data_IF_206145632257
#
_entry.id   IF_206145632257
#
_cell.length_a   1.000
_cell.length_b   1.000
_cell.length_c   1.000
_cell.angle_alpha   90.00
_cell.angle_beta   90.00
_cell.angle_gamma   90.00
#
_symmetry.space_group_name_H-M   'P 1'
#
loop_
_entity.id
_entity.type
_entity.pdbx_description
1 polymer ?
#
# COMPACT_ATOMS: atom_id res chain seq x y z
N UNK A 1 -6.00 -17.13 -16.54
CA UNK A 1 -6.65 -15.54 -15.70
C UNK A 1 -5.00 -14.79 -15.16
N UNK A 2 -5.87 -13.72 -15.18
CA UNK A 2 -4.95 -12.71 -15.20
C UNK A 2 -5.11 -12.92 -13.70
N UNK A 3 -4.18 -12.22 -12.83
CA UNK A 3 -4.05 -12.36 -11.62
C UNK A 3 -5.09 -11.41 -10.75
N UNK A 4 -5.67 -12.04 -9.52
CA UNK A 4 -6.32 -10.44 -9.17
C UNK A 4 -5.52 -9.77 -8.06
N UNK A 5 -4.14 -9.25 -8.58
CA UNK A 5 -3.04 -8.32 -7.84
C UNK A 5 -1.95 -8.97 -7.22
N UNK A 6 -1.55 -8.28 -6.15
CA UNK A 6 -0.05 -8.38 -5.70
C UNK A 6 -0.03 -9.15 -4.80
N UNK A 7 -1.32 -9.73 -4.53
CA UNK A 7 -1.91 -10.46 -3.03
C UNK A 7 -1.85 -12.12 -3.43
N UNK A 8 -1.98 -12.99 -2.41
CA UNK A 8 -2.59 -14.31 -2.27
C UNK A 8 -1.98 -15.53 -3.00
N UNK A 9 -2.40 -16.85 -2.74
CA UNK A 9 -1.73 -18.13 -2.86
C UNK A 9 -1.06 -17.88 -4.11
N UNK A 10 -1.69 -17.27 -5.35
CA UNK A 10 -1.25 -17.24 -6.84
C UNK A 10 -0.19 -16.56 -6.86
N UNK A 11 -0.31 -15.47 -6.30
CA UNK A 11 0.91 -14.67 -6.61
C UNK A 11 1.68 -14.90 -5.92
N UNK A 12 2.25 -15.31 -4.93
CA UNK A 12 3.11 -16.05 -3.75
C UNK A 12 3.79 -17.42 -4.68
N UNK A 13 2.90 -18.16 -4.81
CA UNK A 13 3.68 -19.23 -5.90
C UNK A 13 4.09 -18.82 -7.13
N UNK A 14 3.77 -17.81 -8.01
CA UNK A 14 4.35 -16.75 -9.04
C UNK A 14 5.41 -16.28 -8.86
N UNK A 15 5.73 -15.73 -7.78
CA UNK A 15 6.93 -15.47 -7.08
C UNK A 15 7.95 -15.98 -6.60
N UNK A 16 7.87 -17.50 -6.15
CA UNK A 16 8.08 -18.37 -5.40
C UNK A 16 8.92 -19.34 -6.71
N UNK A 17 8.06 -19.53 -8.04
CA UNK A 17 8.46 -20.31 -8.75
C UNK A 17 9.49 -19.44 -9.84
N UNK A 18 9.50 -18.25 -10.02
CA UNK A 18 10.36 -17.49 -10.50
C UNK A 18 11.22 -17.25 -10.01
N UNK A 19 11.28 -16.81 -8.70
CA UNK A 19 12.58 -16.99 -8.16
C UNK A 19 13.70 -17.80 -7.89
N UNK A 20 13.05 -19.34 -7.77
CA UNK A 20 13.59 -20.48 -8.12
C UNK A 20 14.20 -20.92 -9.40
N UNK A 21 13.47 -20.35 -10.39
CA UNK A 21 14.06 -20.71 -11.65
C UNK A 21 14.87 -19.54 -11.86
N UNK A 22 14.65 -18.28 -11.57
CA UNK A 22 16.09 -17.76 -11.67
C UNK A 22 17.72 -17.85 -10.87
N UNK A 23 17.36 -18.62 -10.02
CA UNK A 23 18.63 -19.07 -9.38
C UNK A 23 19.17 -20.32 -9.62
N UNK A 24 18.26 -20.65 -10.80
CA UNK A 24 18.65 -22.04 -11.22
C UNK A 24 18.68 -23.15 -10.26
N UNK A 25 17.74 -23.02 -9.35
CA UNK A 25 17.15 -24.24 -8.24
C UNK A 25 16.70 -25.11 -9.09
N UNK A 26 16.88 -26.55 -9.07
CA UNK A 26 17.01 -28.05 -9.79
C UNK A 26 15.52 -28.06 -9.23
N UNK A 27 14.00 -28.30 -10.29
CA UNK A 27 13.08 -28.33 -10.12
C UNK A 27 12.32 -29.62 -10.14
N UNK A 28 11.65 -30.01 -9.10
CA UNK A 28 10.86 -31.42 -8.95
C UNK A 28 9.81 -31.54 -10.14
N UNK A 29 9.10 -32.54 -10.57
CA UNK A 29 7.92 -32.68 -11.07
C UNK A 29 6.97 -32.10 -10.11
N UNK A 30 6.81 -31.99 -8.80
CA UNK A 30 6.25 -31.44 -7.85
C UNK A 30 6.29 -29.80 -7.41
N UNK A 31 6.89 -29.49 -8.12
CA UNK A 31 7.56 -28.06 -7.81
C UNK A 31 7.24 -27.37 -9.02
N UNK A 32 6.18 -25.80 -8.64
CA UNK A 32 5.37 -24.70 -9.40
C UNK A 32 6.93 -24.47 -10.75
N UNK A 33 6.01 -24.41 -11.87
CA UNK A 33 7.36 -23.36 -12.69
C UNK A 33 6.92 -22.05 -13.20
N UNK A 34 6.99 -21.37 -13.44
CA UNK A 34 6.32 -19.95 -13.75
C UNK A 34 6.54 -20.05 -15.39
N UNK A 35 5.74 -19.62 -15.81
CA UNK A 35 5.20 -19.19 -17.77
C UNK A 35 4.92 -17.85 -17.74
N UNK A 36 5.65 -17.06 -17.97
CA UNK A 36 5.06 -15.59 -18.89
C UNK A 36 5.21 -15.44 -19.87
N UNK A 37 3.65 -14.94 -20.99
CA UNK A 37 3.70 -14.84 -22.05
C UNK A 37 3.48 -13.68 -22.87
N UNK A 38 4.37 -12.87 -23.16
CA UNK A 38 3.92 -11.11 -22.96
C UNK A 38 3.54 -11.30 -24.55
N UNK A 39 2.46 -10.06 -24.63
CA UNK A 39 1.65 -9.79 -25.94
C UNK A 39 2.72 -9.62 -26.59
N UNK A 40 3.89 -8.94 -26.57
CA UNK A 40 4.97 -8.89 -27.92
C UNK A 40 5.80 -9.51 -28.64
N UNK A 41 5.65 -11.08 -28.06
CA UNK A 41 6.03 -12.27 -28.43
C UNK A 41 4.99 -13.16 -29.33
N UNK A 42 3.46 -12.45 -29.72
CA UNK A 42 2.94 -12.96 -30.60
C UNK A 42 2.79 -12.31 -31.28
N UNK A 43 3.44 -12.89 -32.59
CA UNK A 43 3.45 -12.03 -34.26
C UNK A 43 2.32 -11.29 -34.59
N UNK A 44 1.06 -11.51 -34.22
CA UNK A 44 -0.19 -11.48 -34.71
C UNK A 44 -0.66 -9.98 -33.95
N UNK A 45 -0.06 -9.23 -32.45
CA UNK A 45 -0.15 -8.11 -32.17
C UNK A 45 1.12 -7.61 -32.51
N UNK A 46 0.75 -7.00 -34.31
CA UNK A 46 1.69 -5.73 -34.66
C UNK A 46 0.28 -5.25 -35.57
N UNK A 47 0.24 -3.67 -36.22
CA UNK A 47 -0.53 -2.78 -37.07
C UNK A 47 0.32 -2.07 -37.63
N UNK A 48 0.23 -1.56 -38.73
CA UNK A 48 0.81 -0.46 -39.66
C UNK A 48 0.84 0.71 -38.66
N UNK A 49 1.70 1.68 -38.70
CA UNK A 49 1.69 3.08 -37.79
C UNK A 49 0.64 3.82 -38.13
N UNK A 50 -0.14 4.43 -38.11
CA UNK A 50 -1.53 5.45 -38.29
C UNK A 50 -0.87 6.66 -38.15
N UNK A 51 -0.35 6.81 -36.84
CA UNK A 51 -0.19 8.07 -36.05
C UNK A 51 1.10 7.83 -35.52
N UNK A 52 2.11 8.84 -34.99
CA UNK A 52 2.87 8.95 -33.88
C UNK A 52 2.75 8.33 -32.67
N UNK A 53 3.60 7.63 -31.91
CA UNK A 53 3.30 7.65 -30.37
C UNK A 53 3.46 8.70 -29.66
N UNK A 54 2.21 9.06 -28.41
CA UNK A 54 2.88 10.19 -27.32
C UNK A 54 4.38 9.79 -26.49
N UNK A 55 4.85 10.90 -26.40
CA UNK A 55 6.06 10.77 -25.72
C UNK A 55 6.08 9.94 -24.36
N UNK A 56 4.80 9.93 -23.66
CA UNK A 56 4.97 8.61 -22.36
C UNK A 56 5.10 7.73 -23.15
N UNK A 57 4.88 6.74 -24.20
CA UNK A 57 4.95 5.71 -24.66
C UNK A 57 5.93 5.53 -25.12
N UNK A 58 6.77 6.52 -25.96
CA UNK A 58 8.30 6.28 -26.40
C UNK A 58 9.12 6.06 -25.16
N UNK A 59 9.04 6.57 -24.03
CA UNK A 59 9.74 6.71 -22.99
C UNK A 59 9.62 5.12 -22.06
N UNK A 60 8.19 4.56 -21.96
CA UNK A 60 7.38 3.50 -21.53
C UNK A 60 8.55 2.62 -22.59
N UNK A 61 8.55 2.93 -23.81
CA UNK A 61 9.13 1.40 -24.77
C UNK A 61 10.85 1.23 -24.31
N UNK A 62 11.01 2.59 -24.47
CA UNK A 62 12.55 2.95 -23.97
C UNK A 62 13.13 2.21 -22.54
N UNK A 63 12.17 1.98 -21.88
CA UNK A 63 12.87 2.18 -20.75
C UNK A 63 12.60 0.04 -20.61
N UNK A 64 11.49 -0.20 -20.81
CA UNK A 64 11.13 -1.77 -21.17
C UNK A 64 12.47 -2.31 -21.90
N UNK A 65 12.85 -1.82 -22.98
CA UNK A 65 14.09 -2.47 -23.70
C UNK A 65 15.50 -2.02 -23.31
N UNK A 66 15.51 -1.02 -22.52
CA UNK A 66 16.79 -0.69 -21.53
C UNK A 66 17.18 -2.16 -20.61
N UNK A 67 16.09 -2.01 -19.71
CA UNK A 67 16.08 -2.86 -18.02
C UNK A 67 15.25 -3.73 -19.10
N UNK A 68 14.86 -4.46 -19.32
CA UNK A 68 14.04 -6.02 -19.16
C UNK A 68 14.44 -6.25 -20.61
N UNK A 69 15.57 -5.40 -21.41
CA UNK A 69 15.60 -6.76 -22.83
C UNK A 69 14.36 -6.91 -23.85
N UNK A 70 13.50 -6.16 -23.32
CA UNK A 70 12.38 -6.31 -24.40
C UNK A 70 12.94 -6.26 -25.91
N UNK A 71 12.26 -6.47 -26.66
CA UNK A 71 12.78 -6.35 -28.35
C UNK A 71 11.12 -5.61 -28.98
N UNK A 72 10.96 -4.68 -29.29
CA UNK A 72 9.78 -3.79 -29.78
C UNK A 72 10.10 -3.77 -31.21
N UNK A 73 9.23 -3.66 -32.07
CA UNK A 73 9.37 -2.76 -33.69
C UNK A 73 8.15 -1.71 -33.48
N UNK A 74 8.55 -1.19 -35.02
CA UNK A 74 7.26 -0.06 -34.32
C UNK A 74 6.02 -0.72 -34.77
N UNK A 75 5.38 -1.51 -35.76
CA UNK A 75 4.70 -2.55 -36.09
C UNK A 75 3.69 -2.83 -34.25
N UNK A 76 4.27 -3.25 -33.63
CA UNK A 76 4.07 -3.94 -32.47
C UNK A 76 3.80 -2.44 -31.45
N UNK A 77 4.50 -1.51 -31.42
CA UNK A 77 4.21 -0.24 -30.48
C UNK A 77 3.19 0.54 -30.93
N UNK A 78 2.47 0.25 -32.63
CA UNK A 78 1.73 0.59 -32.74
C UNK A 78 0.33 -0.15 -32.14
N UNK A 79 0.31 -1.32 -32.34
CA UNK A 79 -0.46 -1.89 -31.80
C UNK A 79 -1.12 -1.88 -30.64
N UNK A 80 0.42 -1.76 -29.51
CA UNK A 80 -0.13 -1.38 -27.83
C UNK A 80 -0.74 -0.49 -27.79
N UNK A 81 -0.33 1.49 -29.08
CA UNK A 81 -1.11 2.23 -28.56
C UNK A 81 -2.69 2.18 -28.63
N UNK A 82 -2.50 1.69 -30.18
CA UNK A 82 -4.09 1.50 -30.23
C UNK A 82 -4.74 0.79 -29.77
N UNK A 83 -4.50 -0.75 -29.27
CA UNK A 83 -5.01 -1.04 -27.96
C UNK A 83 -5.32 -0.71 -26.66
N UNK A 84 -4.45 0.48 -26.17
CA UNK A 84 -4.29 1.29 -25.04
C UNK A 84 -5.78 2.64 -25.10
N UNK A 85 -6.09 3.03 -26.15
CA UNK A 85 -7.33 3.62 -27.04
C UNK A 85 -8.33 2.93 -26.05
N UNK A 86 -8.64 1.98 -26.24
CA UNK A 86 -9.42 0.86 -25.93
C UNK A 86 -9.73 0.88 -25.03
N UNK A 87 -8.33 0.14 -24.07
CA UNK A 87 -8.25 -0.50 -22.90
C UNK A 87 -8.07 0.62 -21.39
N UNK A 88 -7.13 1.86 -21.75
CA UNK A 88 -7.22 2.36 -21.04
C UNK A 88 -6.27 1.87 -19.97
N UNK A 89 -6.37 1.92 -18.65
CA UNK A 89 -5.55 1.57 -17.47
C UNK A 89 -5.56 0.10 -17.48
N UNK A 90 -6.57 -0.91 -18.20
CA UNK A 90 -6.55 -1.99 -18.12
C UNK A 90 -5.31 -2.94 -19.44
N UNK A 91 -5.04 -1.83 -19.91
CA UNK A 91 -3.67 -1.78 -21.11
C UNK A 91 -2.71 -2.92 -20.61
N UNK A 92 -1.69 -3.02 -19.61
CA UNK A 92 -0.94 -3.41 -18.50
C UNK A 92 -1.71 -4.71 -17.96
N UNK A 93 -2.73 -4.81 -17.69
CA UNK A 93 -3.42 -6.15 -16.93
C UNK A 93 -3.24 -7.03 -18.21
N UNK A 94 -4.47 -7.32 -19.44
CA UNK A 94 -4.22 -7.08 -20.30
C UNK A 94 -3.53 -8.11 -21.15
N UNK A 95 -2.21 -6.98 -21.38
CA UNK A 95 -1.46 -7.07 -22.47
C UNK A 95 -0.03 -6.81 -21.53
N UNK A 96 0.57 -6.99 -20.69
CA UNK A 96 1.67 -7.20 -20.03
C UNK A 96 2.94 -7.34 -20.65
N UNK A 97 3.69 -6.07 -20.25
CA UNK A 97 5.07 -6.72 -21.52
C UNK A 97 6.22 -7.07 -20.63
N UNK A 98 5.89 -7.04 -18.84
CA UNK A 98 6.58 -8.24 -18.36
C UNK A 98 5.57 -8.53 -17.17
N UNK A 99 6.36 -9.57 -16.52
CA UNK A 99 5.73 -10.18 -15.28
C UNK A 99 5.33 -9.04 -13.88
N UNK A 100 5.89 -8.03 -13.98
CA UNK A 100 5.76 -7.20 -12.77
C UNK A 100 4.30 -6.84 -13.41
N UNK A 101 3.57 -6.11 -14.48
CA UNK A 101 2.91 -5.44 -14.87
C UNK A 101 1.79 -6.27 -15.13
N UNK A 102 1.94 -7.78 -15.14
CA UNK A 102 0.75 -8.53 -14.92
C UNK A 102 -0.13 -8.89 -13.76
N UNK A 103 0.99 -8.25 -12.14
CA UNK A 103 0.38 -7.89 -10.99
C UNK A 103 0.32 -6.73 -10.56
N UNK A 104 0.20 -5.87 -11.50
CA UNK A 104 0.08 -4.23 -11.62
C UNK A 104 -1.34 -4.27 -11.53
N UNK A 105 -2.30 -4.00 -10.68
CA UNK A 105 -3.63 -3.94 -10.74
C UNK A 105 -4.10 -2.50 -10.94
N UNK A 106 -5.37 -2.42 -11.87
CA UNK A 106 -6.42 -1.79 -11.93
C UNK A 106 -7.47 -2.90 -11.10
N UNK A 107 -7.47 -2.81 -9.41
CA UNK A 107 -8.66 -3.24 -9.03
C UNK A 107 -9.83 -3.04 -9.58
N UNK A 108 -10.87 -3.38 -10.30
CA UNK A 108 -12.42 -2.49 -10.31
C UNK A 108 -12.29 -2.75 -9.31
N UNK A 109 -13.29 -0.98 -8.89
CA UNK A 109 -13.77 -0.43 -7.45
C UNK A 109 -12.37 -0.68 -6.76
N UNK A 110 -11.30 -0.27 -7.01
CA UNK A 110 -9.84 0.34 -5.64
C UNK A 110 -10.41 1.70 -5.88
N UNK A 111 -9.82 1.96 -4.40
CA UNK A 111 -10.02 3.58 -3.60
C UNK A 111 -9.04 4.24 -4.24
N UNK A 112 -7.82 3.69 -4.33
CA UNK A 112 -6.49 5.11 -4.61
C UNK A 112 -6.06 4.38 -5.86
N UNK A 113 -6.55 3.32 -6.69
CA UNK A 113 -6.13 3.44 -8.16
C UNK A 113 -5.43 4.42 -8.73
N UNK A 114 -5.97 5.85 -8.65
CA UNK A 114 -5.44 6.73 -9.12
C UNK A 114 -4.59 7.63 -8.50
N UNK A 115 -4.76 7.23 -7.54
CA UNK A 115 -3.33 8.12 -6.37
C UNK A 115 -1.63 7.08 -6.57
N UNK A 116 -2.24 5.88 -6.65
CA UNK A 116 -1.08 4.89 -6.87
C UNK A 116 -0.28 5.13 -8.37
N UNK A 117 -0.99 5.20 -9.46
CA UNK A 117 -0.33 5.36 -10.81
C UNK A 117 0.26 6.99 -10.53
N UNK A 118 -0.47 8.06 -10.07
CA UNK A 118 0.32 9.29 -9.51
C UNK A 118 1.83 9.20 -9.11
N UNK A 119 1.68 8.04 -7.71
CA UNK A 119 3.08 7.89 -6.93
C UNK A 119 3.71 7.07 -7.84
N UNK A 120 3.33 6.25 -8.40
CA UNK A 120 4.72 5.60 -9.54
C UNK A 120 5.15 6.36 -10.72
N UNK A 121 4.36 7.02 -11.36
CA UNK A 121 4.73 7.78 -12.14
C UNK A 121 6.01 9.19 -11.77
N UNK A 122 5.34 9.43 -10.28
CA UNK A 122 6.48 10.66 -10.11
C UNK A 122 7.42 10.02 -8.78
N UNK A 123 8.02 8.84 -8.92
CA UNK A 123 8.64 7.80 -8.55
C UNK A 123 8.74 8.27 -6.81
N UNK A 124 7.54 8.16 -6.59
CA UNK A 124 7.21 8.39 -4.90
C UNK A 124 7.02 6.97 -3.87
N UNK A 125 7.56 6.26 -4.69
CA UNK A 125 7.80 4.62 -3.82
C UNK A 125 9.17 4.37 -4.28
N UNK A 126 10.24 4.61 -3.91
CA UNK A 126 11.89 4.54 -3.56
C UNK A 126 12.18 4.26 -2.57
N UNK A 127 13.41 4.09 -2.53
CA UNK A 127 14.46 4.23 -1.41
C UNK A 127 14.57 5.11 -0.56
N UNK A 128 14.30 5.83 0.85
CA UNK A 128 13.94 6.87 1.36
C UNK A 128 15.80 7.06 1.54
N UNK A 129 15.90 8.16 1.88
CA UNK A 129 17.16 9.18 2.28
C UNK A 129 16.77 8.63 4.35
N UNK A 130 18.13 8.35 4.52
CA UNK A 130 18.25 8.29 6.08
C UNK A 130 18.18 10.19 6.59
N UNK A 131 16.99 9.98 7.15
CA UNK A 131 16.56 11.27 8.18
C UNK A 131 16.52 10.85 9.34
N UNK A 132 17.32 9.85 10.16
CA UNK A 132 16.75 9.20 11.40
C UNK A 132 17.21 10.19 12.76
N UNK A 133 17.33 11.61 12.38
CA UNK A 133 16.97 12.43 13.20
C UNK A 133 15.67 13.45 13.97
N UNK A 134 15.15 12.61 12.69
CA UNK A 134 13.28 12.88 12.90
C UNK A 134 12.89 11.67 13.80
N UNK A 135 11.88 12.21 14.43
CA UNK A 135 11.14 11.07 15.52
C UNK A 135 10.22 10.96 14.25
N UNK A 136 9.81 9.27 14.58
CA UNK A 136 8.67 8.48 13.68
C UNK A 136 7.76 8.42 14.67
N UNK A 137 6.67 9.06 14.20
CA UNK A 137 5.44 9.02 14.72
C UNK A 137 4.63 7.24 13.86
N UNK A 138 3.35 6.78 14.56
CA UNK A 138 2.76 5.10 14.25
C UNK A 138 1.50 5.65 14.27
N UNK A 139 1.08 5.15 13.26
CA UNK A 139 -0.51 4.52 13.18
C UNK A 139 -0.94 3.67 13.41
N UNK A 140 -2.05 3.06 13.93
CA UNK A 140 -2.48 1.59 14.51
C UNK A 140 -4.18 1.66 13.87
N UNK A 141 -4.12 0.26 13.45
CA UNK A 141 -5.51 -0.42 13.50
C UNK A 141 -5.29 -1.37 14.32
N UNK A 142 -5.85 -1.84 15.47
CA UNK A 142 -5.71 -2.36 16.23
C UNK A 142 -6.95 -3.65 16.53
N UNK A 143 -6.58 -5.06 15.61
CA UNK A 143 -8.32 -5.71 15.60
C UNK A 143 -7.96 -6.61 16.88
N UNK A 144 -9.05 -6.85 17.47
CA UNK A 144 -9.39 -7.73 18.12
C UNK A 144 -9.39 -9.61 18.05
N UNK A 145 -8.71 -10.06 17.62
CA UNK A 145 -8.84 -11.68 17.03
C UNK A 145 -8.43 -11.27 15.72
N UNK A 146 -8.17 -10.00 14.91
CA UNK A 146 -7.57 -10.06 13.56
C UNK A 146 -6.04 -9.31 13.84
N UNK A 147 -5.69 -9.18 12.53
CA UNK A 147 -4.67 -8.55 12.26
C UNK A 147 -4.49 -6.90 13.01
N UNK A 148 -3.52 -6.91 13.53
CA UNK A 148 -2.54 -5.49 13.81
C UNK A 148 -1.98 -4.79 13.22
N UNK A 149 -2.41 -3.64 12.48
CA UNK A 149 -1.13 -3.04 11.19
C UNK A 149 -0.73 -1.42 12.35
N UNK A 150 0.63 -1.59 11.61
CA UNK A 150 1.08 -0.16 12.09
C UNK A 150 2.02 0.22 10.87
N UNK A 151 1.66 1.62 10.86
CA UNK A 151 2.44 2.32 9.83
C UNK A 151 3.44 3.38 10.84
N UNK A 152 4.82 3.44 9.96
CA UNK A 152 5.60 4.37 10.63
C UNK A 152 5.96 5.56 9.92
N UNK A 153 6.10 6.56 10.16
CA UNK A 153 5.86 8.16 9.29
C UNK A 153 6.65 8.92 10.03
N UNK A 154 7.53 9.33 9.17
CA UNK A 154 8.21 10.77 9.39
C UNK A 154 7.90 11.83 8.46
N UNK A 155 7.48 13.03 9.32
CA UNK A 155 7.14 14.54 9.03
C UNK A 155 8.61 15.09 8.20
N UNK A 156 8.89 15.31 7.05
CA UNK A 156 9.96 15.68 6.30
C UNK A 156 9.71 17.24 5.43
N UNK A 157 9.55 18.22 6.06
CA UNK A 157 9.23 19.70 5.84
C UNK A 157 7.67 19.11 5.54
N UNK A 158 7.22 19.68 4.05
CA UNK A 158 5.80 19.26 3.68
C UNK A 158 5.14 18.12 3.40
N UNK A 159 6.30 17.07 3.00
CA UNK A 159 5.96 15.63 3.12
C UNK A 159 6.15 14.40 4.02
N UNK A 160 5.29 13.20 3.73
CA UNK A 160 5.09 12.29 5.31
C UNK A 160 6.24 11.44 4.15
N UNK A 161 7.23 10.72 5.00
CA UNK A 161 8.09 9.74 4.30
C UNK A 161 7.19 8.36 5.34
N UNK A 162 6.58 8.17 4.49
CA UNK A 162 6.23 6.24 5.28
C UNK A 162 7.46 5.71 4.94
N UNK A 163 8.36 5.15 6.03
CA UNK A 163 9.65 4.54 6.61
C UNK A 163 9.29 2.71 6.79
N UNK A 164 8.11 2.32 7.04
CA UNK A 164 8.29 1.61 7.75
C UNK A 164 6.69 1.08 6.93
N UNK A 165 6.17 -0.61 7.89
CA UNK A 165 4.91 -1.29 7.83
C UNK A 165 5.07 -2.66 8.52
N UNK A 166 4.35 -2.50 9.13
CA UNK A 166 4.66 -4.26 10.07
C UNK A 166 3.16 -4.49 10.47
N UNK A 167 2.48 -5.88 10.01
CA UNK A 167 1.43 -6.50 10.34
C UNK A 167 1.63 -7.61 11.28
N UNK A 168 0.88 -8.12 11.90
CA UNK A 168 0.45 -9.34 12.89
C UNK A 168 -0.60 -9.97 13.14
N UNK A 169 -1.16 -10.96 13.37
CA UNK A 169 -2.22 -11.02 13.99
C UNK A 169 -2.09 -12.22 14.82
N UNK A 170 -2.88 -12.54 16.06
CA UNK A 170 -3.09 -13.43 17.24
C UNK A 170 -2.61 -12.97 18.36
N UNK A 171 -1.81 -11.67 18.16
CA UNK A 171 -0.56 -11.78 19.05
C UNK A 171 -1.15 -10.28 20.59
N UNK A 172 -0.49 -10.21 21.55
CA UNK A 172 -1.41 -8.63 22.27
C UNK A 172 -0.31 -8.51 22.35
N UNK A 173 -0.86 -6.61 22.85
CA UNK A 173 -0.42 -5.21 22.63
C UNK A 173 1.47 -5.51 23.24
N UNK A 174 1.66 -6.15 24.17
CA UNK A 174 3.10 -6.34 24.53
C UNK A 174 3.82 -7.10 23.33
N UNK A 175 3.36 -7.78 22.50
CA UNK A 175 4.10 -8.29 21.02
C UNK A 175 4.56 -6.91 19.85
N UNK A 176 3.45 -6.20 20.09
CA UNK A 176 3.56 -5.14 18.86
C UNK A 176 4.41 -4.03 19.55
N UNK A 177 4.61 -3.94 21.52
CA UNK A 177 5.38 -2.75 22.16
C UNK A 177 7.04 -3.18 22.21
N UNK A 178 7.37 -4.61 21.89
CA UNK A 178 8.56 -5.00 21.54
C UNK A 178 8.64 -5.24 20.21
N UNK A 179 8.08 -4.77 19.05
CA UNK A 179 8.74 -4.59 17.70
C UNK A 179 8.59 -3.34 17.71
N UNK A 180 8.25 -2.19 18.36
CA UNK A 180 8.39 -1.02 18.02
C UNK A 180 10.03 -0.68 18.95
N UNK A 181 10.05 -1.17 19.96
CA UNK A 181 11.47 -1.20 21.20
C UNK A 181 12.37 -1.82 19.88
N UNK A 182 12.38 -2.98 18.94
CA UNK A 182 13.21 -3.61 18.27
C UNK A 182 13.91 -2.84 17.39
N UNK A 183 12.89 -2.31 16.87
CA UNK A 183 13.08 -1.37 15.68
C UNK A 183 14.46 -0.46 15.77
N UNK A 184 14.03 0.57 17.45
CA UNK A 184 15.19 1.35 17.86
C UNK A 184 14.87 2.40 17.13
N UNK A 185 13.72 2.95 16.73
CA UNK A 185 13.30 4.54 16.08
C UNK A 185 13.34 5.34 17.64
N UNK A 186 13.83 6.40 17.21
CA UNK A 186 13.07 7.72 17.90
C UNK A 186 11.92 7.73 17.45
N UNK A 187 11.01 7.32 18.62
CA UNK A 187 9.76 7.86 18.58
C UNK A 187 8.85 8.84 18.44
N UNK A 188 8.14 9.62 17.96
CA UNK A 188 7.92 10.95 18.53
C UNK A 188 5.63 10.13 18.94
N UNK A 189 4.76 10.59 18.51
CA UNK A 189 3.43 10.27 18.54
C UNK A 189 2.93 9.18 18.07
N UNK A 190 2.34 8.10 19.10
CA UNK A 190 1.78 6.81 18.87
C UNK A 190 0.06 7.35 18.58
N UNK A 191 -0.77 6.55 17.20
CA UNK A 191 -1.97 7.31 17.07
C UNK A 191 -2.47 5.82 17.11
N UNK A 192 -3.61 5.88 17.83
CA UNK A 192 -4.81 4.59 17.59
C UNK A 192 -6.15 4.69 17.16
N UNK A 193 -6.79 3.52 17.17
CA UNK A 193 -8.13 3.97 16.65
C UNK A 193 -9.10 4.58 18.16
N UNK A 194 -10.19 5.21 17.89
CA UNK A 194 -11.15 5.86 19.18
C UNK A 194 -11.54 4.50 19.69
N UNK A 195 -11.40 3.54 19.22
CA UNK A 195 -11.72 2.22 20.47
C UNK A 195 -10.67 1.68 21.45
N UNK A 196 -9.68 2.36 21.26
CA UNK A 196 -8.61 1.91 21.99
C UNK A 196 -8.71 2.25 23.32
N UNK A 197 -9.77 3.35 23.74
CA UNK A 197 -10.43 3.23 25.37
C UNK A 197 -11.15 2.62 25.64
N UNK A 198 -11.82 1.43 24.78
CA UNK A 198 -12.57 0.36 25.38
C UNK A 198 -12.03 0.00 26.52
N UNK A 199 -13.01 -0.42 27.33
CA UNK A 199 -12.29 -1.21 28.51
C UNK A 199 -12.40 -2.72 27.97
N UNK A 200 -11.58 -3.49 28.16
CA UNK A 200 -11.43 -5.09 27.95
C UNK A 200 -12.51 -5.94 29.22
N UNK A 201 -12.92 -6.97 29.71
CA UNK A 201 -13.44 -7.60 29.93
C UNK A 201 -12.11 -7.86 30.92
N UNK A 202 -11.80 -8.93 30.07
CA UNK A 202 -10.53 -9.72 30.40
C UNK A 202 -8.95 -9.14 31.18
N UNK A 203 -9.25 -7.74 30.68
CA UNK A 203 -7.92 -7.02 31.12
C UNK A 203 -7.87 -6.48 32.95
N UNK A 204 -9.03 -6.77 33.35
CA UNK A 204 -9.08 -6.24 34.79
C UNK A 204 -9.93 -4.73 34.55
N UNK A 205 -10.71 -4.79 33.26
CA UNK A 205 -11.68 -3.78 33.16
C UNK A 205 -10.84 -2.17 32.26
N UNK A 206 -9.12 -2.81 32.26
CA UNK A 206 -8.53 -1.39 31.78
C UNK A 206 -8.54 -1.61 29.99
N UNK A 207 -8.63 -0.39 29.15
CA UNK A 207 -8.48 -0.23 28.14
C UNK A 207 -7.30 -0.40 27.34
N UNK A 208 -6.66 -0.96 26.35
CA UNK A 208 -5.32 -1.18 25.49
C UNK A 208 -4.60 0.81 25.91
N UNK A 209 -5.03 1.41 25.53
CA UNK A 209 -4.61 2.90 26.11
C UNK A 209 -4.07 3.01 27.33
N UNK A 210 -4.52 2.18 28.19
CA UNK A 210 -4.20 2.40 30.14
C UNK A 210 -2.96 1.19 29.73
N UNK A 211 -3.14 0.15 29.78
CA UNK A 211 -2.29 -0.88 29.34
C UNK A 211 -0.70 -0.63 28.79
N UNK A 212 -1.44 0.27 27.63
CA UNK A 212 -0.08 0.62 26.85
C UNK A 212 0.94 1.36 27.96
N UNK A 213 0.10 2.24 28.87
CA UNK A 213 0.79 3.75 29.24
C UNK A 213 1.22 3.14 30.64
N UNK A 214 0.91 1.72 31.13
CA UNK A 214 1.48 1.09 32.24
C UNK A 214 2.54 0.32 32.03
N UNK A 215 2.30 0.13 30.45
CA UNK A 215 3.88 -0.48 29.87
C UNK A 215 3.64 -1.79 30.28
N UNK A 216 4.95 -2.71 29.71
CA UNK A 216 5.09 -4.34 29.96
C UNK A 216 6.53 -4.37 29.83
N UNK A 217 6.49 -5.20 30.83
CA UNK A 217 8.22 -5.88 30.72
C UNK A 217 8.83 -6.72 29.78
N UNK A 218 9.68 -6.20 29.09
CA UNK A 218 10.21 -6.23 27.75
C UNK A 218 11.77 -6.34 28.01
N UNK A 219 12.26 -7.57 28.16
CA UNK A 219 14.00 -7.77 28.42
C UNK A 219 14.23 -7.11 29.70
N UNK A 220 13.84 -7.52 30.08
CA UNK A 220 14.24 -7.49 31.99
C UNK A 220 13.63 -4.99 32.09
N UNK A 221 13.04 -4.87 31.10
CA UNK A 221 12.50 -3.45 31.48
C UNK A 221 11.67 -3.05 31.24
N UNK A 222 10.60 -2.12 31.81
CA UNK A 222 9.69 -1.93 31.52
C UNK A 222 9.15 -0.67 30.46
N UNK A 223 8.76 -1.44 29.30
CA UNK A 223 8.76 -0.32 28.29
C UNK A 223 6.95 0.10 28.06
N UNK A 224 6.89 1.64 28.14
CA UNK A 224 5.67 2.04 27.95
C UNK A 224 5.56 3.34 26.71
N UNK A 225 4.24 3.53 26.28
CA UNK A 225 4.40 4.31 25.28
C UNK A 225 2.40 4.58 25.76
N UNK A 226 2.40 5.58 25.20
CA UNK A 226 0.77 6.97 25.30
C UNK A 226 0.46 6.77 24.14
N UNK A 227 -0.78 6.37 23.38
CA UNK A 227 -1.80 6.30 22.86
C UNK A 227 -2.30 8.31 22.71
N UNK A 228 -2.22 8.98 21.05
CA UNK A 228 -3.20 9.47 21.10
C UNK A 228 -4.43 9.04 19.96
N UNK A 229 -6.02 9.24 20.39
CA UNK A 229 -7.00 8.84 19.56
C UNK A 229 -6.97 9.73 18.23
N UNK A 230 -7.53 9.08 17.65
CA UNK A 230 -7.79 9.32 16.06
C UNK A 230 -9.14 9.46 15.91
N UNK A 231 -9.66 11.14 15.51
CA UNK A 231 -10.98 11.59 15.77
C UNK A 231 -12.17 10.25 14.98
N UNK A 232 -13.43 9.68 15.94
CA UNK A 232 -13.96 9.16 14.98
C UNK A 232 -14.76 9.76 13.53
N UNK A 233 -14.07 8.94 12.73
CA UNK A 233 -15.18 9.68 11.50
C UNK A 233 -15.22 8.36 10.59
N UNK A 234 -16.46 8.93 9.61
CA UNK A 234 -16.94 7.90 8.86
C UNK A 234 -15.77 7.01 7.45
N UNK A 235 -15.90 6.13 7.43
CA UNK A 235 -15.28 5.19 6.23
C UNK A 235 -15.05 6.23 5.02
N UNK A 236 -16.23 6.83 4.45
CA UNK A 236 -15.84 7.34 3.31
C UNK A 236 -15.26 8.86 3.32
N UNK A 237 -15.27 9.79 4.63
CA UNK A 237 -14.38 10.28 4.90
C UNK A 237 -12.98 10.47 5.19
N UNK A 238 -12.41 9.36 5.94
CA UNK A 238 -11.27 8.85 5.82
C UNK A 238 -10.77 8.66 4.88
N UNK A 239 -11.24 7.47 3.68
CA UNK A 239 -11.12 7.69 2.05
C UNK A 239 -10.43 8.41 1.35
N UNK A 240 -11.43 9.57 1.50
CA UNK A 240 -11.36 10.95 0.66
C UNK A 240 -10.10 11.72 1.77
N UNK A 241 -9.51 11.72 2.82
CA UNK A 241 -8.41 12.00 3.52
C UNK A 241 -7.31 11.14 3.01
N UNK A 242 -7.54 10.01 2.91
CA UNK A 242 -6.21 9.47 2.43
C UNK A 242 -5.71 9.90 0.96
N UNK A 243 -7.23 10.25 -0.07
CA UNK A 243 -6.79 10.84 -1.32
C UNK A 243 -5.85 11.81 -1.79
N UNK A 244 -6.53 12.68 -0.56
CA UNK A 244 -5.77 14.08 -0.08
C UNK A 244 -4.40 13.36 0.15
N UNK A 245 -3.97 13.23 1.29
CA UNK A 245 -2.34 12.89 1.34
C UNK A 245 -1.89 12.39 0.99
N UNK A 246 -2.17 11.39 -0.30
CA UNK A 246 -1.10 10.21 -0.77
C UNK A 246 -0.38 11.27 -1.43
N UNK A 247 -0.54 12.69 -2.02
CA UNK A 247 0.13 12.89 -2.84
C UNK A 247 1.64 14.05 -2.21
N UNK A 248 1.23 13.82 -1.18
CA UNK A 248 2.26 14.26 -0.33
C UNK A 248 3.16 13.27 0.44
N UNK A 249 2.81 11.75 0.34
CA UNK A 249 3.47 10.73 1.19
C UNK A 249 4.62 10.16 -0.10
N UNK A 250 5.87 9.56 0.73
CA UNK A 250 6.91 8.96 -0.20
C UNK A 250 7.13 7.65 0.34
N UNK A 251 6.92 6.61 0.23
CA UNK A 251 7.39 5.48 0.69
C UNK A 251 8.46 4.85 0.53
N UNK A 252 8.82 3.81 1.29
CA UNK A 252 10.20 2.99 1.10
C UNK A 252 9.32 1.71 0.25
N UNK A 253 10.08 2.04 -0.72
CA UNK A 253 9.60 0.22 -1.42
C UNK A 253 9.92 -1.08 -0.97
N UNK A 254 10.71 -1.08 0.03
CA UNK A 254 11.35 -2.88 0.48
C UNK A 254 10.47 -2.33 1.71
N UNK A 255 10.60 -1.43 2.67
CA UNK A 255 9.99 -1.64 4.22
C UNK A 255 8.08 -1.57 3.85
N UNK A 256 7.67 -0.68 3.26
CA UNK A 256 6.33 -0.63 2.98
C UNK A 256 5.53 -1.54 1.57
N UNK A 257 6.18 -2.48 1.21
CA UNK A 257 5.77 -3.05 0.16
C UNK A 257 4.21 -4.01 0.10
N UNK A 258 4.78 -4.62 1.52
CA UNK A 258 3.36 -5.22 1.84
C UNK A 258 1.60 -4.16 2.34
N UNK A 259 1.97 -2.92 2.56
CA UNK A 259 0.98 -2.03 3.06
C UNK A 259 0.60 -1.70 2.06
N UNK A 260 2.16 -1.45 1.06
CA UNK A 260 1.49 -0.84 -0.53
C UNK A 260 0.29 -1.62 -0.82
N UNK A 261 0.65 -2.85 -0.78
CA UNK A 261 0.01 -3.99 -1.45
C UNK A 261 -1.51 -3.70 -1.16
N UNK A 262 -1.73 -3.70 0.39
CA UNK A 262 -2.92 -3.84 0.94
C UNK A 262 -3.37 -2.07 0.59
N UNK A 263 -3.16 -1.40 0.91
CA UNK A 263 -3.40 0.52 -0.59
C UNK A 263 -3.91 0.18 -1.75
N UNK A 264 -3.20 -0.80 -2.77
CA UNK A 264 -3.85 -0.93 -3.65
C UNK A 264 -4.56 -1.88 -4.10
N UNK A 265 -4.95 -3.02 -3.13
CA UNK A 265 -6.07 -4.02 -2.70
C UNK A 265 -7.20 -3.61 -2.27
N UNK A 266 -7.38 -2.11 -1.60
CA UNK A 266 -8.63 -1.44 -0.50
C UNK A 266 -9.55 -0.92 -1.85
N UNK A 267 -10.31 -1.94 -1.82
CA UNK A 267 -11.69 -2.39 -3.11
C UNK A 267 -12.79 -2.13 -2.42
N UNK A 268 -13.82 -1.43 -2.99
CA UNK A 268 -15.24 -1.97 -2.72
C UNK A 268 -15.79 -3.00 -2.51
N UNK A 269 -17.23 -3.29 -1.72
CA UNK A 269 -17.28 -4.99 -2.01
C UNK A 269 -18.43 -4.64 -3.52
N UNK A 270 -18.39 -6.06 -4.15
CA UNK A 270 -18.97 -6.23 -4.98
C UNK A 270 -20.51 -6.83 -4.67
N UNK A 271 -21.21 -6.77 -5.39
CA UNK A 271 -22.57 -6.97 -5.05
C UNK A 271 -23.26 -7.86 -6.27
N UNK A 272 -23.09 -9.65 -6.05
CA UNK A 272 -23.68 -10.34 -7.07
C UNK A 272 -24.93 -10.42 -7.38
N UNK A 273 -25.53 -9.93 -6.52
CA UNK A 273 -27.36 -10.14 -6.83
C UNK A 273 -27.26 -9.13 -7.47
N UNK A 274 -27.18 -7.56 -7.35
CA UNK A 274 -27.45 -6.46 -7.77
C UNK A 274 -26.39 -6.18 -9.40
N UNK A 275 -25.18 -6.73 -9.28
CA UNK A 275 -24.41 -6.11 -10.34
C UNK A 275 -24.01 -4.81 -10.22
N UNK A 276 -23.50 -4.21 -8.77
CA UNK A 276 -23.07 -3.12 -8.70
C UNK A 276 -22.44 -3.31 -7.68
N UNK A 277 -21.30 -2.57 -7.18
CA UNK A 277 -20.32 -1.49 -6.31
C UNK A 277 -21.51 -1.75 -4.65
N UNK A 278 -21.34 -1.85 -3.84
CA UNK A 278 -21.73 -1.32 -2.50
C UNK A 278 -21.02 0.04 -2.19
N UNK A 279 -21.67 0.72 -1.45
CA UNK A 279 -20.96 1.64 -0.65
C UNK A 279 -20.16 1.42 0.51
N UNK A 280 -19.44 0.33 0.45
CA UNK A 280 -18.66 0.28 1.30
C UNK A 280 -17.37 -0.37 1.07
N UNK A 281 -16.63 -0.10 2.12
CA UNK A 281 -14.99 -1.49 1.42
C UNK A 281 -14.90 -2.79 1.77
N UNK A 282 -14.96 -3.33 0.89
CA UNK A 282 -14.72 -5.17 0.95
C UNK A 282 -14.08 -5.69 2.14
N UNK A 283 -14.16 -5.99 3.21
CA UNK A 283 -13.51 -6.80 4.54
C UNK A 283 -12.66 -7.91 3.85
N UNK A 284 -11.58 -7.53 3.90
CA UNK A 284 -10.57 -9.01 3.22
C UNK A 284 -9.12 -8.46 4.32
N UNK A 285 -8.28 -9.26 3.89
CA UNK A 285 -6.52 -9.27 4.34
C UNK A 285 -6.19 -7.90 4.13
N UNK A 286 -6.32 -7.00 3.22
CA UNK A 286 -6.22 -5.30 2.32
C UNK A 286 -6.60 -4.51 3.88
N UNK A 287 -7.84 -4.83 4.53
CA UNK A 287 -8.92 -4.18 5.34
C UNK A 287 -7.69 -3.31 6.14
N UNK A 288 -6.80 -3.86 7.10
CA UNK A 288 -6.08 -3.64 8.32
C UNK A 288 -5.10 -2.48 8.09
N UNK A 289 -4.06 -3.01 7.06
CA UNK A 289 -3.20 -1.98 6.07
C UNK A 289 -4.12 -0.57 6.25
N UNK A 290 -4.69 -0.65 5.34
CA UNK A 290 -6.15 0.56 4.59
C UNK A 290 -6.21 1.52 5.92
N UNK A 291 -6.79 0.56 6.79
CA UNK A 291 -8.03 0.94 7.88
C UNK A 291 -6.34 1.83 9.13
N UNK A 292 -5.74 1.29 9.21
CA UNK A 292 -4.56 1.95 9.55
C UNK A 292 -3.70 3.10 9.23
N UNK A 293 -3.91 3.31 7.48
CA UNK A 293 -3.27 4.39 7.20
C UNK A 293 -4.29 5.64 6.94
N UNK A 294 -5.88 5.27 6.49
CA UNK A 294 -6.93 6.14 7.11
C UNK A 294 -6.27 6.89 8.55
N UNK A 295 -6.14 6.16 9.61
CA UNK A 295 -6.00 7.26 10.71
C UNK A 295 -5.00 8.19 10.80
N UNK A 296 -3.82 7.41 10.05
CA UNK A 296 -2.67 8.63 9.64
C UNK A 296 -3.19 9.49 8.63
N UNK A 297 -4.09 9.37 8.47
CA UNK A 297 -4.68 10.57 7.08
C UNK A 297 -5.55 11.51 7.66
N UNK A 298 -6.53 10.67 8.66
CA UNK A 298 -7.73 11.61 9.27
C UNK A 298 -6.73 12.54 10.66
N UNK A 299 -5.51 12.12 11.75
CA UNK A 299 -4.81 12.84 12.15
C UNK A 299 -4.14 13.75 11.74
N UNK A 300 -3.68 13.92 10.62
CA UNK A 300 -2.95 14.87 9.73
C UNK A 300 -4.00 15.86 9.61
N UNK A 301 -5.00 15.69 8.62
CA UNK A 301 -5.76 16.30 8.03
C UNK A 301 -6.98 17.10 8.95
N UNK A 302 -6.99 17.00 10.30
CA UNK A 302 -7.66 17.63 11.44
C UNK A 302 -6.84 18.60 12.10
N UNK A 303 -5.15 18.06 12.39
CA UNK A 303 -4.50 19.23 12.59
C UNK A 303 -4.07 20.24 11.97
N UNK A 304 -4.34 20.33 10.52
CA UNK A 304 -3.95 21.14 9.46
C UNK A 304 -5.08 22.17 9.98
N UNK A 305 -6.46 21.77 9.82
CA UNK A 305 -8.00 22.56 9.82
C UNK A 305 -7.52 23.35 11.22
N UNK A 306 -6.99 22.53 12.22
CA UNK A 306 -7.12 23.39 13.33
C UNK A 306 -6.31 24.27 13.67
N UNK A 307 -4.75 24.22 13.06
CA UNK A 307 -3.94 25.40 12.86
C UNK A 307 -4.30 26.54 11.73
N UNK A 308 -5.28 26.61 10.61
CA UNK A 308 -5.30 26.95 9.83
C UNK A 308 -6.82 28.02 10.67
N UNK A 309 -7.68 27.22 11.42
CA UNK A 309 -8.48 27.74 12.30
C UNK A 309 -8.09 28.94 13.25
N UNK A 310 -6.82 28.86 13.61
CA UNK A 310 -6.10 29.58 14.82
C UNK A 310 -5.90 30.45 14.35
N UNK A 311 -4.98 30.68 12.92
CA UNK A 311 -4.55 31.26 12.20
C UNK A 311 -5.60 32.85 11.83
N UNK A 312 -6.35 31.77 11.55
CA UNK A 312 -7.81 32.73 10.96
C UNK A 312 -8.30 33.46 12.22
N UNK A 313 -8.57 33.10 13.78
CA UNK A 313 -9.03 33.86 14.55
C UNK A 313 -7.88 34.87 15.18
N UNK A 314 -6.23 34.64 15.03
CA UNK A 314 -5.46 35.71 15.08
C UNK A 314 -5.32 37.08 14.05
N UNK A 315 -5.64 36.72 13.03
CA UNK A 315 -5.63 38.05 11.94
C UNK A 315 -6.79 38.73 12.00
N UNK A 316 -7.56 39.31 13.35
CA UNK A 316 -8.88 39.63 13.71
C UNK A 316 -8.41 40.61 14.83
#
# INVERSE_FOLDING_TARGET
QAPEGRAGYFFDYCQDAEKSQLQGKLLSNLDWKFFFFSWWKNPQYAIDPVEALPQRLVDYFSEMEAKHGVQLNERQKAWYYAKEKTLGDDMKREYPTIPAEAFQQSVEGAYYAKQFRWLYTNKRICKLPDNSHLPVHTFWDIGVGDSTAIWFVREVGEEFHIIDYYENSGEGLRHYMKVLKDRGYTYGDHWGPHDIENREFGSDAKSRKELAREGYEIDGQVYSMTFKVVPKTGVDTGIESVREILSKCVFDEEKCAEGITHLEGYRKEWDDKRGCWKDKPLHDHTSHGSDGFRYFAVAKNNKRQEAFSINMRTAY
#
